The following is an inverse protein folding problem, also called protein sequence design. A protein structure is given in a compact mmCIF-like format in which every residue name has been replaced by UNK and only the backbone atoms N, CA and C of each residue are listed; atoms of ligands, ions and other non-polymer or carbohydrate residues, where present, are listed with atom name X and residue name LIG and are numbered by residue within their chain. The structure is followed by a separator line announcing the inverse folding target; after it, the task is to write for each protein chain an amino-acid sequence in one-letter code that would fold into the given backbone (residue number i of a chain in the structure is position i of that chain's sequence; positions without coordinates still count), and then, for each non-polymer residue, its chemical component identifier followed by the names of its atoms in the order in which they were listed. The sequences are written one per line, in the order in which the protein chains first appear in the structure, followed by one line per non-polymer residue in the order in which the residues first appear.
data_IF_508666911656
#
_entry.id   IF_508666911656
#
_cell.length_a   1.000
_cell.length_b   1.000
_cell.length_c   1.000
_cell.angle_alpha   90.00
_cell.angle_beta   90.00
_cell.angle_gamma   90.00
#
_symmetry.space_group_name_H-M   'P 1'
#
loop_
_entity.id
_entity.type
_entity.pdbx_description
1 polymer ?
#
# COMPACT_ATOMS: atom_id res chain seq x y z
N UNK A 1 16.10 -8.82 -38.08
CA UNK A 1 17.05 -8.59 -36.77
C UNK A 1 16.48 -7.83 -35.57
N UNK A 2 16.57 -9.17 -34.82
CA UNK A 2 15.91 -8.32 -33.43
C UNK A 2 16.89 -7.67 -32.14
N UNK A 3 16.95 -6.67 -32.56
CA UNK A 3 17.40 -5.43 -31.11
C UNK A 3 17.17 -5.46 -30.03
N UNK A 4 15.77 -7.11 -29.85
CA UNK A 4 15.17 -6.45 -28.48
C UNK A 4 15.77 -8.02 -27.44
N UNK A 5 16.53 -8.39 -27.97
CA UNK A 5 17.85 -9.20 -27.12
C UNK A 5 18.20 -8.08 -25.96
N UNK A 6 17.00 -7.73 -25.08
CA UNK A 6 17.96 -6.70 -23.90
C UNK A 6 17.91 -7.47 -22.91
N UNK A 7 18.88 -6.88 -22.15
CA UNK A 7 19.32 -7.05 -20.47
C UNK A 7 18.44 -7.61 -19.71
N UNK A 8 18.14 -8.55 -18.96
CA UNK A 8 16.89 -8.56 -17.63
C UNK A 8 16.67 -7.06 -17.09
N UNK A 9 15.45 -6.93 -17.06
CA UNK A 9 15.09 -5.60 -16.27
C UNK A 9 16.00 -5.38 -14.90
N UNK A 10 16.10 -4.08 -14.75
CA UNK A 10 16.85 -3.96 -13.57
C UNK A 10 15.73 -3.22 -12.47
N UNK A 11 15.85 -3.28 -11.16
CA UNK A 11 15.47 -2.44 -10.51
C UNK A 11 15.57 -1.21 -10.54
N UNK A 12 14.16 -0.50 -10.67
CA UNK A 12 14.08 0.85 -10.58
C UNK A 12 14.32 1.25 -9.19
N UNK A 13 14.72 2.67 -9.40
CA UNK A 13 14.94 3.40 -8.32
C UNK A 13 13.97 3.74 -7.41
N UNK A 14 12.28 3.93 -8.22
CA UNK A 14 11.11 4.07 -7.81
C UNK A 14 10.85 3.19 -6.66
N UNK A 15 11.35 1.51 -6.87
CA UNK A 15 11.45 0.45 -6.21
C UNK A 15 12.01 0.46 -4.97
N UNK A 16 12.94 0.96 -5.54
CA UNK A 16 13.77 0.71 -3.98
C UNK A 16 13.30 1.64 -2.69
N UNK A 17 12.96 2.42 -3.07
CA UNK A 17 12.23 3.66 -2.09
C UNK A 17 11.32 2.66 -0.99
N UNK A 18 10.67 1.62 -1.71
CA UNK A 18 9.96 0.78 -0.57
C UNK A 18 10.77 -0.38 0.33
N UNK A 19 11.82 -0.47 0.15
CA UNK A 19 12.56 -0.93 1.26
C UNK A 19 12.63 -0.30 2.38
N UNK A 20 12.56 0.75 2.81
CA UNK A 20 12.07 0.80 4.12
C UNK A 20 10.82 0.19 4.87
N UNK A 21 9.69 -0.04 3.65
CA UNK A 21 8.64 -1.22 4.19
C UNK A 21 8.84 -2.46 4.78
N UNK A 22 9.51 -3.10 4.24
CA UNK A 22 10.48 -4.27 4.44
C UNK A 22 10.32 -4.88 5.57
N UNK A 23 9.62 -6.25 5.76
CA UNK A 23 9.60 -6.66 7.22
C UNK A 23 8.15 -6.56 7.95
N UNK A 24 7.95 -6.84 8.79
CA UNK A 24 6.86 -7.30 9.82
C UNK A 24 6.28 -6.23 10.66
N UNK A 25 4.91 -5.61 10.58
CA UNK A 25 4.56 -4.51 11.18
C UNK A 25 3.42 -4.81 12.53
N UNK A 26 3.25 -4.77 13.71
CA UNK A 26 1.98 -4.87 14.04
C UNK A 26 0.98 -3.29 13.85
N UNK A 27 -0.31 -4.07 13.69
CA UNK A 27 -1.33 -2.28 13.20
C UNK A 27 -2.18 -2.46 14.16
N UNK A 28 -2.70 -1.10 14.36
CA UNK A 28 -3.82 -0.88 14.77
C UNK A 28 -5.13 0.13 13.58
N UNK A 29 -6.22 -0.19 13.68
CA UNK A 29 -6.74 0.27 12.56
C UNK A 29 -7.82 1.25 13.29
N UNK A 30 -8.31 2.21 12.56
CA UNK A 30 -9.84 2.72 12.79
C UNK A 30 -10.52 3.21 11.85
N UNK A 31 -11.72 2.94 11.67
CA UNK A 31 -12.64 3.50 10.38
C UNK A 31 -14.08 3.54 10.99
N UNK A 32 -14.53 4.58 10.63
CA UNK A 32 -15.96 4.93 11.18
C UNK A 32 -16.88 4.01 11.61
N UNK A 33 -16.89 2.77 10.31
CA UNK A 33 -18.06 1.89 10.43
C UNK A 33 -17.73 0.82 11.85
N UNK A 34 -16.73 0.93 12.13
CA UNK A 34 -15.95 0.12 13.16
C UNK A 34 -16.22 0.73 15.14
N UNK A 35 -16.78 -0.34 15.51
CA UNK A 35 -17.38 0.08 16.76
C UNK A 35 -15.89 0.59 17.59
N UNK A 36 -15.46 -0.64 17.54
CA UNK A 36 -13.81 -0.48 18.42
C UNK A 36 -13.01 -0.38 17.25
N UNK A 37 -11.06 -0.03 17.70
CA UNK A 37 -10.26 -0.68 16.63
C UNK A 37 -9.95 -1.32 16.43
N UNK A 38 -9.65 -2.15 15.31
CA UNK A 38 -8.86 -3.56 14.82
C UNK A 38 -7.64 -3.53 14.91
N UNK A 39 -6.99 -4.81 15.37
CA UNK A 39 -5.93 -5.11 15.51
C UNK A 39 -5.27 -6.12 14.55
N UNK A 40 -4.10 -6.00 13.76
CA UNK A 40 -4.03 -7.17 12.73
C UNK A 40 -2.01 -6.84 12.56
N UNK A 41 -2.20 -7.83 11.82
CA UNK A 41 -0.63 -7.65 11.35
C UNK A 41 0.11 -7.30 9.52
N UNK A 42 0.77 -6.44 9.20
CA UNK A 42 0.98 -6.52 8.01
C UNK A 42 2.58 -7.10 8.15
N UNK A 43 2.61 -7.47 6.69
CA UNK A 43 4.71 -7.93 6.58
C UNK A 43 4.83 -7.54 4.77
N UNK A 44 6.22 -6.86 4.17
CA UNK A 44 6.26 -6.46 3.27
C UNK A 44 7.80 -7.65 3.01
N UNK A 45 7.33 -7.91 1.53
CA UNK A 45 8.53 -8.72 1.48
C UNK A 45 9.06 -8.44 0.02
N UNK A 46 10.01 -8.31 -0.47
CA UNK A 46 10.17 -8.61 -2.08
C UNK A 46 9.99 -10.11 -2.19
N UNK A 47 9.19 -10.39 -3.47
CA UNK A 47 9.07 -11.18 -4.35
C UNK A 47 10.46 -11.51 -5.34
N UNK A 48 10.53 -10.50 -6.27
CA UNK A 48 11.54 -9.98 -7.13
C UNK A 48 12.51 -8.58 -6.24
N UNK A 49 13.98 -9.10 -5.98
CA UNK A 49 14.40 -8.11 -4.77
C UNK A 49 14.83 -6.96 -5.50
N UNK A 50 14.19 -6.15 -5.25
CA UNK A 50 13.99 -4.58 -5.61
C UNK A 50 13.24 -4.00 -6.75
N UNK A 51 12.46 -5.13 -7.03
CA UNK A 51 11.60 -4.91 -8.34
C UNK A 51 10.13 -4.94 -7.68
N UNK A 52 9.60 -6.26 -7.44
CA UNK A 52 8.35 -6.81 -6.96
C UNK A 52 8.09 -6.76 -5.62
N UNK A 53 6.89 -6.12 -4.82
CA UNK A 53 7.13 -6.19 -3.46
C UNK A 53 5.54 -6.35 -3.39
N UNK A 54 5.60 -7.88 -2.20
CA UNK A 54 4.17 -8.19 -1.91
C UNK A 54 3.93 -7.81 -0.36
N UNK A 55 2.64 -7.23 -0.15
CA UNK A 55 2.70 -6.63 0.50
C UNK A 55 1.29 -7.00 1.49
N UNK A 56 1.16 -8.13 2.39
CA UNK A 56 0.34 -9.02 3.20
C UNK A 56 -0.49 -7.92 4.57
N UNK A 57 -1.86 -7.68 4.70
CA UNK A 57 -2.35 -7.27 5.79
C UNK A 57 -3.56 -8.43 6.28
N UNK A 58 -3.21 -8.36 7.70
CA UNK A 58 -4.32 -9.71 8.21
C UNK A 58 -4.93 -8.82 9.21
N UNK A 59 -6.40 -8.95 9.58
CA UNK A 59 -6.57 -8.04 10.63
C UNK A 59 -7.48 -9.30 11.52
N UNK A 60 -7.13 -9.04 12.81
CA UNK A 60 -8.58 -9.98 13.47
C UNK A 60 -9.79 -9.92 13.21
N UNK A 61 -10.61 -10.67 13.28
CA UNK A 61 -12.07 -10.89 13.16
C UNK A 61 -12.89 -9.91 13.75
N UNK A 62 -13.48 -9.23 13.05
CA UNK A 62 -14.48 -8.33 13.09
C UNK A 62 -13.39 -6.60 12.68
N UNK A 63 -12.62 -7.14 12.14
CA UNK A 63 -11.91 -5.83 11.78
C UNK A 63 -11.83 -5.71 10.12
N UNK A 64 -10.75 -4.56 9.36
CA UNK A 64 -11.43 -4.77 8.22
C UNK A 64 -10.91 -6.17 7.28
N UNK A 65 -11.77 -6.33 5.88
CA UNK A 65 -10.93 -7.46 5.07
C UNK A 65 -9.29 -7.76 5.07
N UNK A 66 -8.97 -8.49 5.30
CA UNK A 66 -7.71 -9.18 5.35
C UNK A 66 -7.49 -9.52 3.56
N UNK A 67 -6.08 -8.75 3.59
CA UNK A 67 -5.93 -8.84 1.98
C UNK A 67 -4.18 -9.21 1.10
N UNK A 68 -4.24 -8.93 0.15
CA UNK A 68 -2.62 -9.08 -0.49
C UNK A 68 -2.78 -8.07 -1.62
N UNK A 69 -1.45 -7.32 -2.16
CA UNK A 69 -0.94 -6.65 -2.68
C UNK A 69 0.05 -6.61 -3.30
N UNK A 70 0.00 -6.84 -4.39
CA UNK A 70 1.71 -7.04 -5.43
C UNK A 70 1.70 -5.58 -6.09
N UNK A 71 2.89 -5.24 -5.55
CA UNK A 71 3.37 -3.60 -5.59
C UNK A 71 4.60 -3.74 -6.75
N UNK A 72 4.85 -2.98 -8.16
CA UNK A 72 5.69 -3.08 -8.81
C UNK A 72 5.40 -1.25 -9.87
N UNK A 73 6.46 -1.09 -10.72
CA UNK A 73 6.90 -0.13 -11.52
C UNK A 73 6.65 -0.39 -13.26
N UNK A 74 5.49 0.73 -13.31
CA UNK A 74 5.43 0.66 -14.80
C UNK A 74 6.60 1.49 -15.80
N UNK A 75 7.23 1.36 -16.23
CA UNK A 75 8.30 1.54 -16.94
C UNK A 75 8.18 2.85 -17.73
N UNK A 76 6.60 2.71 -18.12
CA UNK A 76 6.55 4.41 -19.03
C UNK A 76 5.35 5.77 -17.84
N UNK A 77 5.42 5.05 -16.97
CA UNK A 77 5.17 6.43 -16.05
C UNK A 77 5.94 6.58 -14.66
N UNK A 78 6.11 7.24 -14.04
CA UNK A 78 6.60 7.87 -12.92
C UNK A 78 6.00 7.51 -11.60
N UNK A 79 4.88 6.93 -10.74
CA UNK A 79 4.20 6.54 -10.25
C UNK A 79 4.41 4.65 -10.36
N UNK A 80 4.39 4.13 -9.40
CA UNK A 80 4.43 2.99 -8.92
C UNK A 80 2.73 2.22 -8.88
N UNK A 81 2.54 1.21 -9.26
CA UNK A 81 1.19 0.57 -9.31
C UNK A 81 1.07 -0.87 -8.56
N UNK A 82 -0.03 -0.79 -7.59
CA UNK A 82 -0.44 -1.93 -7.03
C UNK A 82 -1.98 -2.08 -6.98
N UNK A 83 -1.50 -4.01 -7.17
CA UNK A 83 -2.64 -4.72 -7.47
C UNK A 83 -2.93 -5.18 -6.06
N UNK A 84 -4.65 -4.83 -5.51
CA UNK A 84 -4.91 -5.14 -4.28
C UNK A 84 -6.13 -6.23 -4.31
N UNK A 85 -5.96 -6.75 -3.72
CA UNK A 85 -6.99 -8.20 -3.73
C UNK A 85 -7.52 -8.55 -1.86
N UNK A 86 -8.44 -8.53 -1.58
CA UNK A 86 -8.97 -9.15 -0.44
C UNK A 86 -10.24 -10.50 -0.14
N UNK A 87 -10.11 -10.94 0.97
CA UNK A 87 -11.03 -12.00 0.92
C UNK A 87 -12.17 -11.85 1.04
N UNK A 88 -12.97 -10.91 0.53
CA UNK A 88 -14.34 -10.34 -0.25
C UNK A 88 -14.18 -11.09 -1.58
N UNK A 89 -13.17 -11.03 -2.12
CA UNK A 89 -13.03 -11.16 -3.88
C UNK A 89 -13.06 -9.63 -4.57
N UNK A 90 -13.02 -8.68 -3.87
CA UNK A 90 -12.84 -7.55 -3.93
C UNK A 90 -11.50 -7.79 -5.00
N UNK A 91 -10.98 -7.52 -5.87
CA UNK A 91 -9.89 -6.66 -6.37
C UNK A 91 -9.85 -4.81 -6.56
N UNK A 92 -9.09 -4.22 -6.58
CA UNK A 92 -8.91 -3.01 -6.93
C UNK A 92 -7.05 -2.43 -7.50
N UNK A 93 -7.08 -1.97 -8.48
CA UNK A 93 -5.55 -1.42 -8.92
C UNK A 93 -5.37 0.41 -8.12
N UNK A 94 -4.24 0.39 -7.50
CA UNK A 94 -3.98 1.41 -7.15
C UNK A 94 -2.43 2.14 -8.02
N UNK A 95 -2.83 3.54 -7.69
CA UNK A 95 -0.95 4.49 -8.11
C UNK A 95 -0.46 4.44 -6.58
N UNK A 96 0.69 4.42 -6.43
CA UNK A 96 1.66 4.23 -5.51
C UNK A 96 2.92 5.07 -5.75
N UNK A 97 3.28 5.69 -4.59
CA UNK A 97 4.71 6.70 -4.45
C UNK A 97 5.23 6.67 -3.73
N UNK A 98 6.22 6.72 -2.58
CA UNK A 98 7.00 7.03 -1.55
C UNK A 98 8.52 7.45 -1.46
N UNK A 99 8.03 8.76 -1.27
CA UNK A 99 9.37 10.11 -1.54
C UNK A 99 9.72 10.85 -0.27
N UNK A 100 10.61 10.79 0.61
CA UNK A 100 10.73 11.62 1.75
C UNK A 100 10.07 11.68 3.11
N UNK A 101 10.03 9.86 3.01
CA UNK A 101 9.51 9.58 3.77
C UNK A 101 7.74 9.53 3.79
N UNK A 102 7.30 9.97 2.98
CA UNK A 102 5.74 10.27 2.88
C UNK A 102 5.43 8.90 1.96
N UNK A 103 4.44 8.18 1.94
CA UNK A 103 3.96 6.93 1.32
C UNK A 103 2.04 7.50 0.44
N UNK A 104 2.46 7.31 -0.26
CA UNK A 104 0.73 7.66 -1.11
C UNK A 104 0.35 6.54 -2.10
N UNK A 105 -0.78 6.33 -1.71
CA UNK A 105 -1.80 5.65 -2.93
C UNK A 105 -3.34 6.08 -2.72
N UNK A 106 -3.49 5.88 -4.15
CA UNK A 106 -4.66 6.70 -4.23
C UNK A 106 -4.82 5.69 -5.65
N UNK A 107 -6.12 5.71 -6.11
CA UNK A 107 -7.33 5.20 -7.18
C UNK A 107 -8.05 6.28 -7.60
N UNK A 108 -8.69 6.76 -8.29
CA UNK A 108 -9.40 7.37 -9.34
C UNK A 108 -10.44 6.49 -10.00
N UNK A 109 -11.89 6.30 -9.50
CA UNK A 109 -12.32 5.32 -9.96
C UNK A 109 -13.84 6.17 -9.96
N UNK A 110 -14.93 5.63 -10.90
CA UNK A 110 -16.21 6.21 -11.10
C UNK A 110 -16.90 5.48 -10.29
N UNK A 111 -17.45 5.62 -9.15
CA UNK A 111 -18.33 5.44 -8.21
C UNK A 111 -17.80 5.19 -6.89
N UNK A 112 -16.43 5.08 -6.56
CA UNK A 112 -15.72 4.43 -5.73
C UNK A 112 -14.13 4.92 -5.62
N UNK A 113 -13.74 6.19 -5.21
CA UNK A 113 -12.29 6.89 -4.89
C UNK A 113 -11.86 6.64 -3.80
N UNK A 114 -10.93 6.68 -3.49
CA UNK A 114 -9.18 6.55 -2.82
C UNK A 114 -8.02 7.37 -2.68
N UNK A 115 -8.06 7.81 -1.47
CA UNK A 115 -6.42 8.60 -1.38
C UNK A 115 -6.35 8.25 0.15
N UNK A 116 -5.09 7.77 0.24
CA UNK A 116 -3.98 7.72 1.56
C UNK A 116 -2.65 8.35 1.50
N UNK A 117 -2.17 8.71 2.81
CA UNK A 117 -1.39 9.23 2.83
C UNK A 117 -0.78 8.55 4.93
N UNK A 118 0.45 7.86 3.78
CA UNK A 118 1.46 7.23 5.41
C UNK A 118 2.61 7.78 5.57
N UNK A 119 2.87 8.71 7.01
CA UNK A 119 3.75 9.49 7.19
C UNK A 119 4.98 8.03 8.03
N UNK A 120 5.68 7.74 7.29
CA UNK A 120 6.67 7.20 8.34
C UNK A 120 7.98 7.97 9.04
N UNK A 121 8.38 7.37 9.98
CA UNK A 121 8.82 8.53 11.54
C UNK A 121 10.66 8.31 11.43
N UNK A 122 10.93 8.95 11.47
CA UNK A 122 12.72 9.21 11.29
C UNK A 122 13.31 8.13 11.38
N UNK A 123 12.99 7.38 12.31
CA UNK A 123 13.64 6.07 13.01
C UNK A 123 13.59 4.69 11.78
N UNK A 124 12.11 5.09 10.87
CA UNK A 124 11.56 4.15 10.39
C UNK A 124 10.46 2.76 10.93
N UNK A 125 10.59 3.21 12.42
CA UNK A 125 9.65 1.99 12.99
C UNK A 125 8.34 2.86 13.03
N UNK A 126 7.37 3.68 12.59
CA UNK A 126 6.55 3.88 13.17
C UNK A 126 5.94 4.55 11.31
N UNK A 127 4.67 4.13 11.09
CA UNK A 127 4.07 5.11 10.10
C UNK A 127 2.89 5.06 10.77
N UNK A 128 2.18 6.18 9.84
CA UNK A 128 0.94 7.13 10.58
C UNK A 128 0.17 7.29 9.36
N UNK A 129 -0.65 6.01 9.10
CA UNK A 129 -1.75 6.11 7.83
C UNK A 129 -2.81 6.43 7.83
N UNK A 130 -3.50 7.20 6.83
CA UNK A 130 -4.25 7.95 6.95
C UNK A 130 -5.78 7.75 6.01
N UNK A 131 -6.54 7.14 5.66
CA UNK A 131 -7.19 7.19 4.51
C UNK A 131 -8.61 7.72 4.28
N UNK A 132 -8.75 8.64 2.99
CA UNK A 132 -10.45 8.98 2.67
C UNK A 132 -10.63 8.33 1.31
N UNK A 133 -12.25 8.47 1.04
CA UNK A 133 -12.78 8.22 0.16
C UNK A 133 -13.98 9.06 -0.34
N UNK A 134 -14.21 8.94 -1.55
CA UNK A 134 -15.37 9.32 -2.25
C UNK A 134 -16.42 8.46 -3.12
N UNK A 135 -17.37 8.95 -3.04
CA UNK A 135 -18.31 8.24 -4.29
C UNK A 135 -18.08 8.80 -4.74
N UNK A 136 -18.45 9.99 -5.41
CA UNK A 136 -19.04 11.05 -6.57
C UNK A 136 -16.83 11.99 -7.06
N UNK A 137 -16.13 11.13 -6.57
CA UNK A 137 -15.18 12.19 -6.72
C UNK A 137 -14.66 14.00 -6.02
N UNK A 138 -15.56 14.06 -5.43
CA UNK A 138 -15.71 15.54 -4.78
C UNK A 138 -15.76 16.03 -3.56
N UNK A 139 -16.95 15.04 -3.37
CA UNK A 139 -16.99 15.01 -1.57
C UNK A 139 -15.98 13.55 -0.65
N UNK A 140 -15.07 13.55 -0.26
CA UNK A 140 -14.27 12.82 0.85
C UNK A 140 -14.65 12.93 2.37
N UNK A 141 -14.38 11.33 2.87
CA UNK A 141 -15.13 11.34 3.93
C UNK A 141 -13.99 10.31 4.72
N UNK A 142 -13.81 10.11 5.94
CA UNK A 142 -12.73 9.46 6.35
C UNK A 142 -13.02 7.97 6.32
N UNK A 143 -11.49 7.29 5.43
CA UNK A 143 -11.95 5.74 5.46
C UNK A 143 -11.18 5.50 6.63
N UNK A 144 -10.56 4.02 5.78
CA UNK A 144 -9.05 3.64 7.29
C UNK A 144 -8.21 4.12 7.49
N UNK A 145 -7.99 4.73 9.11
CA UNK A 145 -6.71 4.93 9.58
C UNK A 145 -6.00 4.05 10.57
N UNK A 146 -4.68 3.83 10.26
CA UNK A 146 -3.68 2.65 10.77
C UNK A 146 -2.61 3.67 11.13
N UNK A 147 -2.24 2.58 12.28
CA UNK A 147 -0.85 2.76 12.81
C UNK A 147 -0.15 1.65 12.52
N UNK A 148 1.16 1.76 11.76
CA UNK A 148 1.87 0.28 11.89
C UNK A 148 3.41 0.90 12.42
N UNK A 149 3.23 -0.16 13.75
CA UNK A 149 4.57 -0.21 15.32
C UNK A 149 5.39 -1.36 14.04
N UNK A 150 6.94 -1.17 13.70
CA UNK A 150 7.94 -2.36 13.36
C UNK A 150 7.92 -3.18 14.78
N UNK A 151 7.88 -4.61 14.01
CA UNK A 151 8.41 -5.79 15.34
C UNK A 151 9.81 -5.69 15.41
N UNK A 152 10.17 -6.28 16.48
CA UNK A 152 11.75 -6.02 16.81
C UNK A 152 12.40 -7.29 16.07
#
# INVERSE_FOLDING_TARGET
MNEHAKLPPQPTSSMKQFEILVGEWNTVGTHPALPDAAHGHSSFEWLVEGALLLWRFNWERGGPPSALSVIGHDDTVETCCMLYSDERGVARIYQMSLEGGVWKMWRDSPGFSQRVTGTISSDGNTITWHGELSYDGSNWEQDLDVTYTRKP
#
